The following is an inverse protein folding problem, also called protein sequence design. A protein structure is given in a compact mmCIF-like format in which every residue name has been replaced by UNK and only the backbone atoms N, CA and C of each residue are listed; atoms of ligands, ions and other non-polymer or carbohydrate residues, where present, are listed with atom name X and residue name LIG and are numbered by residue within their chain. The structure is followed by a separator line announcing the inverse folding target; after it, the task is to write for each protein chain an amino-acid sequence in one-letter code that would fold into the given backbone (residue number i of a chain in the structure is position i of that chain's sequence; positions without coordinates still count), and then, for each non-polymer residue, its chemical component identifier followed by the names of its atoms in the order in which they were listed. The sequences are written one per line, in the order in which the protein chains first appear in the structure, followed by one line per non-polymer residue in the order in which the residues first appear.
data_IF_753059201484
#
_entry.id   IF_753059201484
#
_cell.length_a   1.000
_cell.length_b   1.000
_cell.length_c   1.000
_cell.angle_alpha   90.00
_cell.angle_beta   90.00
_cell.angle_gamma   90.00
#
_symmetry.space_group_name_H-M   'P 1'
#
loop_
_entity.id
_entity.type
_entity.pdbx_description
1 polymer ?
#
# COMPACT_ATOMS: atom_id res chain seq x y z
N UNK A 1 -7.05 -8.78 12.30
CA UNK A 1 -7.01 -7.70 10.66
C UNK A 1 -7.24 -6.57 11.12
N UNK A 2 -8.52 -6.30 12.06
CA UNK A 2 -9.18 -5.22 11.83
C UNK A 2 -7.86 -3.80 12.18
N UNK A 3 -7.34 -4.54 13.55
CA UNK A 3 -5.89 -3.18 14.15
C UNK A 3 -4.91 -3.85 12.74
N UNK A 4 -4.25 -4.54 12.42
CA UNK A 4 -3.40 -4.51 11.66
C UNK A 4 -3.66 -3.50 10.18
N UNK A 5 -4.86 -3.44 9.35
CA UNK A 5 -5.90 -2.54 8.72
C UNK A 5 -5.49 -1.09 9.39
N UNK A 6 -6.15 -1.05 10.40
CA UNK A 6 -5.73 0.64 11.29
C UNK A 6 -4.56 1.07 11.61
N UNK A 7 -3.78 0.14 12.02
CA UNK A 7 -2.19 0.63 11.80
C UNK A 7 -1.53 0.93 10.58
N UNK A 8 -1.46 0.33 10.00
CA UNK A 8 -1.41 0.45 8.33
C UNK A 8 -2.03 1.89 7.52
N UNK A 9 -3.28 1.80 7.87
CA UNK A 9 -3.86 3.11 7.56
C UNK A 9 -3.66 4.69 8.63
N UNK A 10 -2.88 4.21 9.80
CA UNK A 10 -2.63 5.33 10.49
C UNK A 10 -1.32 5.86 10.20
N UNK A 11 0.10 4.81 10.02
CA UNK A 11 0.91 4.81 9.33
C UNK A 11 1.24 5.81 8.17
N UNK A 12 0.00 5.25 7.19
CA UNK A 12 -0.36 6.38 5.44
C UNK A 12 -0.87 7.92 6.00
N UNK A 13 -1.80 7.79 6.69
CA UNK A 13 -1.89 9.42 7.44
C UNK A 13 -1.05 10.37 7.88
N UNK A 14 -0.16 9.48 9.32
CA UNK A 14 1.24 10.22 10.07
C UNK A 14 1.89 9.87 8.80
N UNK A 15 2.25 9.57 8.05
CA UNK A 15 3.72 10.40 7.34
C UNK A 15 3.67 10.64 5.72
N UNK A 16 1.86 10.56 5.33
CA UNK A 16 1.46 11.61 4.35
C UNK A 16 2.17 12.91 4.37
N UNK A 17 2.49 13.96 5.41
CA UNK A 17 2.44 15.08 4.84
C UNK A 17 4.05 15.41 5.08
N UNK A 18 5.23 14.28 5.64
CA UNK A 18 6.20 13.79 5.21
C UNK A 18 6.38 13.80 4.08
N UNK A 19 6.02 12.87 2.96
CA UNK A 19 5.87 12.27 2.03
C UNK A 19 5.37 13.23 0.80
N UNK A 20 4.11 14.15 1.40
CA UNK A 20 3.88 15.50 0.58
C UNK A 20 5.23 16.51 0.13
N UNK A 21 5.81 16.61 1.11
CA UNK A 21 7.06 17.61 0.63
C UNK A 21 7.99 16.57 0.38
N UNK A 22 8.45 15.62 0.16
CA UNK A 22 9.19 14.65 -0.34
C UNK A 22 8.95 14.01 -1.81
N UNK A 23 7.77 13.89 -2.27
CA UNK A 23 7.38 12.91 -3.06
C UNK A 23 5.74 13.85 -3.65
N UNK A 24 6.47 14.97 -4.69
CA UNK A 24 5.59 15.79 -5.21
C UNK A 24 4.17 14.81 -5.89
N UNK A 25 3.39 14.98 -5.83
CA UNK A 25 2.28 14.31 -5.90
C UNK A 25 1.42 13.11 -5.70
N UNK A 26 2.80 12.86 -4.74
CA UNK A 26 2.03 11.29 -3.73
C UNK A 26 0.79 11.40 -3.46
N UNK A 27 0.05 12.82 -3.05
CA UNK A 27 -1.33 12.78 -2.47
C UNK A 27 -2.27 12.05 -3.73
N UNK A 28 -2.09 11.69 -4.68
CA UNK A 28 -3.19 10.63 -6.01
C UNK A 28 -2.56 9.33 -5.41
N UNK A 29 -1.70 9.02 -4.78
CA UNK A 29 -1.22 7.58 -4.56
C UNK A 29 -3.08 7.37 -3.76
N UNK A 30 -3.71 6.00 -4.33
CA UNK A 30 -4.28 5.03 -3.55
C UNK A 30 -4.20 3.96 -2.97
N UNK A 31 -3.76 3.98 -2.10
CA UNK A 31 -3.90 2.71 -1.14
C UNK A 31 -5.03 2.10 -0.49
N UNK A 32 -4.97 0.58 -0.96
CA UNK A 32 -6.34 -0.10 -0.53
C UNK A 32 -5.95 -1.26 0.17
N UNK A 33 -6.38 -0.97 2.03
CA UNK A 33 -6.24 -2.40 3.34
C UNK A 33 -7.36 -2.81 2.95
N UNK A 34 -7.65 -3.87 2.55
CA UNK A 34 -9.14 -4.86 2.81
C UNK A 34 -8.93 -5.75 4.19
N UNK A 35 -9.97 -5.75 5.17
CA UNK A 35 -9.99 -6.53 6.02
C UNK A 35 -11.58 -7.93 5.30
N UNK A 36 -10.95 -8.62 5.27
CA UNK A 36 -12.43 -9.64 4.72
C UNK A 36 -12.58 -9.27 3.00
N UNK A 37 -12.98 -10.54 2.79
CA UNK A 37 -13.02 -10.44 1.07
C UNK A 37 -14.38 -10.42 0.72
N UNK A 38 -15.06 -9.43 1.49
CA UNK A 38 -16.63 -8.83 1.43
C UNK A 38 -16.91 -7.74 0.28
N UNK A 39 -15.60 -6.98 0.14
CA UNK A 39 -15.69 -5.87 -1.23
C UNK A 39 -15.02 -6.33 -1.80
N UNK A 40 -15.65 -6.65 -3.08
CA UNK A 40 -15.12 -8.03 -4.10
C UNK A 40 -13.60 -7.46 -4.64
N UNK A 41 -13.27 -7.86 -5.74
CA UNK A 41 -12.25 -7.69 -6.91
C UNK A 41 -11.87 -6.31 -7.14
N UNK A 42 -13.11 -6.07 -7.28
CA UNK A 42 -12.98 -3.91 -7.85
C UNK A 42 -12.13 -3.21 -7.69
N UNK A 43 -12.20 -2.87 -6.00
CA UNK A 43 -11.39 -1.88 -5.73
C UNK A 43 -9.98 -2.20 -5.36
N UNK A 44 -9.66 -3.07 -5.07
CA UNK A 44 -8.37 -3.59 -5.09
C UNK A 44 -7.77 -3.82 -6.38
N UNK A 45 -8.28 -3.39 -7.85
CA UNK A 45 -8.14 -2.95 -8.99
C UNK A 45 -7.50 -1.48 -9.33
N UNK A 46 -8.53 -0.78 -8.17
CA UNK A 46 -8.33 0.70 -8.64
C UNK A 46 -7.21 1.10 -7.72
N UNK A 47 -6.76 0.23 -7.19
CA UNK A 47 -5.85 1.00 -6.17
C UNK A 47 -4.10 0.68 -6.86
N UNK A 48 -3.44 1.30 -6.66
CA UNK A 48 -1.76 1.71 -7.41
C UNK A 48 -1.34 0.51 -6.52
N UNK A 49 -1.40 0.48 -4.58
CA UNK A 49 -1.36 -0.70 -3.97
C UNK A 49 -2.16 -0.97 -3.22
N UNK A 50 -2.18 -2.32 -2.87
CA UNK A 50 -3.45 -2.88 -2.05
C UNK A 50 -2.68 -4.22 -1.47
N UNK A 51 -3.27 -4.60 0.34
CA UNK A 51 -3.34 -5.64 0.87
C UNK A 51 -4.53 -6.45 0.79
N UNK A 52 -4.54 -7.69 0.62
CA UNK A 52 -5.68 -8.40 1.46
C UNK A 52 -5.68 -8.96 2.45
N UNK A 53 -6.14 -9.12 3.73
CA UNK A 53 -5.60 -9.48 4.74
C UNK A 53 -6.69 -10.44 4.95
N UNK A 54 -6.43 -11.70 5.62
CA UNK A 54 -6.66 -13.14 5.63
C UNK A 54 -7.77 -12.89 7.00
N UNK A 55 -8.89 -13.91 6.71
CA UNK A 55 -9.76 -13.70 7.77
C UNK A 55 -9.74 -14.35 9.31
N UNK A 56 -10.69 -14.35 10.35
CA UNK A 56 -9.98 -14.94 11.08
C UNK A 56 -10.19 -16.29 11.06
N UNK A 57 -9.27 -17.26 11.63
CA UNK A 57 -8.85 -18.78 11.47
C UNK A 57 -7.92 -19.20 10.18
N UNK A 58 -8.23 -18.09 9.41
CA UNK A 58 -7.29 -18.59 8.09
C UNK A 58 -5.57 -18.44 8.49
N UNK A 59 -4.78 -19.27 7.69
CA UNK A 59 -3.38 -19.25 7.10
C UNK A 59 -3.16 -17.71 7.06
N UNK A 60 -2.30 -17.18 8.39
CA UNK A 60 -1.44 -15.78 8.03
C UNK A 60 -0.50 -15.26 6.27
N UNK A 61 -1.38 -15.21 5.47
CA UNK A 61 -1.00 -14.92 4.42
C UNK A 61 -1.97 -14.27 3.66
N UNK A 62 -1.16 -12.40 3.39
CA UNK A 62 -2.03 -12.12 2.76
C UNK A 62 -1.35 -11.34 1.41
N UNK A 63 -1.86 -11.57 0.39
CA UNK A 63 -1.27 -11.12 -0.85
C UNK A 63 -1.85 -9.82 -1.12
N UNK A 64 -0.22 -9.23 -2.07
CA UNK A 64 0.10 -8.14 -2.26
C UNK A 64 -0.32 -7.52 -3.72
N UNK A 65 -0.98 -6.71 -3.83
CA UNK A 65 -1.65 -5.93 -5.46
C UNK A 65 -0.61 -4.94 -5.49
N UNK A 66 0.18 -4.80 -6.89
CA UNK A 66 0.37 -3.45 -7.27
C UNK A 66 -0.02 -2.94 -9.00
N UNK A 67 -0.49 -1.78 -8.82
CA UNK A 67 -1.01 -1.81 -10.01
C UNK A 67 -2.43 -2.96 -10.95
N UNK A 68 -3.00 -3.35 -10.05
CA UNK A 68 -3.69 -3.80 -10.50
C UNK A 68 -3.33 -5.55 -10.79
N UNK A 69 -2.32 -5.68 -10.46
CA UNK A 69 -1.16 -6.89 -10.63
C UNK A 69 -0.43 -7.72 -9.41
N UNK A 70 -1.01 -8.54 -8.81
CA UNK A 70 -0.12 -9.32 -7.69
C UNK A 70 1.22 -9.32 -7.79
N UNK A 71 1.82 -8.71 -6.80
CA UNK A 71 3.21 -8.31 -6.61
C UNK A 71 4.02 -9.41 -5.70
N UNK A 72 3.37 -9.50 -4.28
CA UNK A 72 4.06 -10.44 -3.68
C UNK A 72 2.62 -11.23 -2.41
N UNK A 73 3.26 -11.91 -1.26
CA UNK A 73 2.10 -12.81 -0.74
C UNK A 73 3.23 -12.65 0.73
N UNK A 74 2.57 -11.63 1.47
CA UNK A 74 3.16 -11.65 2.70
C UNK A 74 2.51 -12.91 3.41
N UNK A 75 3.50 -13.04 4.74
CA UNK A 75 3.50 -14.41 5.47
C UNK A 75 3.72 -13.97 7.07
N UNK A 76 3.27 -14.70 8.00
CA UNK A 76 3.44 -14.70 8.92
C UNK A 76 3.23 -12.93 9.91
N UNK A 77 3.89 -12.77 11.43
CA UNK A 77 3.47 -12.15 11.98
C UNK A 77 3.84 -10.67 11.50
N UNK A 78 4.82 -10.67 10.36
CA UNK A 78 5.51 -9.17 9.70
C UNK A 78 4.55 -8.33 9.00
N UNK A 79 3.56 -8.70 8.64
CA UNK A 79 2.92 -8.45 7.49
C UNK A 79 2.78 -7.35 6.93
N UNK A 80 2.64 -6.46 8.54
CA UNK A 80 2.40 -4.84 8.56
C UNK A 80 3.24 -4.26 8.13
N UNK A 81 4.56 -4.59 9.00
CA UNK A 81 6.16 -4.05 8.66
C UNK A 81 6.70 -4.54 7.02
N UNK A 82 6.30 -5.37 6.69
CA UNK A 82 6.75 -5.57 4.85
C UNK A 82 5.92 -4.61 4.22
N UNK A 83 5.13 -4.85 4.75
CA UNK A 83 3.60 -3.89 3.27
C UNK A 83 4.15 -2.43 3.68
N UNK A 84 4.26 -2.06 4.84
CA UNK A 84 4.71 -0.32 5.06
C UNK A 84 6.20 -0.29 4.11
N UNK A 85 7.07 -1.43 4.07
CA UNK A 85 8.02 -1.25 3.54
C UNK A 85 7.71 -1.25 1.96
N UNK A 86 6.85 -2.13 1.59
CA UNK A 86 6.90 -1.96 -0.01
C UNK A 86 6.22 -1.37 -0.65
N UNK A 87 5.21 0.03 0.58
CA UNK A 87 4.31 1.23 0.17
C UNK A 87 5.50 2.41 0.06
N UNK A 88 6.38 2.58 0.93
CA UNK A 88 7.65 3.44 1.07
C UNK A 88 8.37 2.81 -0.55
N UNK A 89 9.03 2.23 -0.86
CA UNK A 89 9.64 1.40 -1.72
C UNK A 89 8.42 2.05 -3.31
N UNK A 90 7.44 1.38 -3.07
CA UNK A 90 6.66 2.04 -4.31
C UNK A 90 6.54 3.54 -4.43
N UNK A 91 6.09 4.04 -3.40
CA UNK A 91 6.35 5.80 -3.51
C UNK A 91 7.71 6.30 -3.87
N UNK A 92 8.91 5.65 -3.46
CA UNK A 92 10.31 6.49 -3.81
C UNK A 92 10.08 5.57 -5.28
N UNK A 93 9.77 4.96 -5.93
CA UNK A 93 10.01 4.20 -7.48
C UNK A 93 9.01 5.20 -8.19
N UNK A 94 7.67 5.46 -7.35
CA UNK A 94 6.53 6.13 -8.26
C UNK A 94 6.87 7.74 -8.28
N UNK A 95 7.20 8.43 -6.87
CA UNK A 95 7.44 9.85 -7.25
C UNK A 95 8.80 10.23 -7.04
N UNK A 96 9.23 9.13 -6.14
CA UNK A 96 10.64 9.80 -6.41
C UNK A 96 11.42 10.22 -7.62
N UNK A 97 11.42 9.63 -8.60
CA UNK A 97 11.93 10.19 -9.89
C UNK A 97 11.43 11.40 -10.35
N UNK A 98 10.50 11.86 -9.82
CA UNK A 98 10.04 13.63 -10.03
C UNK A 98 11.19 14.38 -9.44
N UNK A 99 11.95 14.26 -8.30
CA UNK A 99 12.76 15.14 -7.31
C UNK A 99 13.96 15.32 -8.75
N UNK A 100 14.10 14.70 -9.61
CA UNK A 100 15.70 14.69 -10.24
C UNK A 100 14.58 14.19 -12.36
N UNK A 101 13.95 14.81 -12.63
CA UNK A 101 13.12 14.88 -13.91
C UNK A 101 12.60 16.61 -14.06
N UNK A 102 13.61 17.06 -14.27
CA UNK A 102 13.01 18.50 -15.19
C UNK A 102 12.05 18.40 -16.01
N UNK A 103 10.82 19.19 -16.62
CA UNK A 103 11.55 20.52 -16.84
C UNK A 103 11.66 19.63 -18.65
N UNK A 104 11.20 19.22 -19.36
CA UNK A 104 10.70 19.49 -20.96
C UNK A 104 9.29 18.63 -21.06
N UNK A 105 8.71 18.91 -21.54
CA UNK A 105 8.05 19.13 -22.98
C UNK A 105 6.81 20.66 -22.96
#
# INVERSE_FOLDING_TARGET
FQELARDIQSFIRDEMPDWKTRYPGVETLNVAVMGCIVNGPGESKHADIGISLPGTGEAPSAPVFIDGRKAATLRGPNIAAEFKAMVIDYIGRRFGAGAGRSAAE
#
